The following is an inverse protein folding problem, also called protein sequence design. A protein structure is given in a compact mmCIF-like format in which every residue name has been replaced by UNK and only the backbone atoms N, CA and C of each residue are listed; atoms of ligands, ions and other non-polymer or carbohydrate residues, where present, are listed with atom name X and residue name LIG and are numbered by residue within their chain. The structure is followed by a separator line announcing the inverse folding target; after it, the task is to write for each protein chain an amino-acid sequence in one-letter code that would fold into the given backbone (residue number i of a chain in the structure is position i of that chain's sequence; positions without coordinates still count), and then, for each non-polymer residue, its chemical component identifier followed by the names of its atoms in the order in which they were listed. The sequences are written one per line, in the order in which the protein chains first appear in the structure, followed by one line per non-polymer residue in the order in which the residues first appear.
data_IF_309984095328
#
_entry.id   IF_309984095328
#
_cell.length_a   1.000
_cell.length_b   1.000
_cell.length_c   1.000
_cell.angle_alpha   90.00
_cell.angle_beta   90.00
_cell.angle_gamma   90.00
#
_symmetry.space_group_name_H-M   'P 1'
#
loop_
_entity.id
_entity.type
_entity.pdbx_description
1 polymer ?
#
# COMPACT_ATOMS: atom_id res chain seq x y z
N UNK A 1 67.34 -3.80 -31.23
CA UNK A 1 66.09 -2.65 -30.99
C UNK A 1 65.11 -3.24 -31.16
N UNK A 2 64.74 -2.86 -29.47
CA UNK A 2 63.37 -4.08 -28.89
C UNK A 2 62.84 -3.11 -28.71
N UNK A 3 61.32 -2.84 -29.38
CA UNK A 3 60.49 -2.09 -28.87
C UNK A 3 59.85 -2.92 -28.21
N UNK A 4 59.91 -1.67 -26.36
CA UNK A 4 58.51 -2.02 -25.75
C UNK A 4 57.49 -1.61 -25.57
N UNK A 5 56.27 -2.29 -25.90
CA UNK A 5 54.51 -1.75 -26.09
C UNK A 5 54.29 -1.58 -24.38
N UNK A 6 54.04 -0.82 -23.60
CA UNK A 6 53.33 0.08 -22.75
C UNK A 6 52.22 -0.50 -22.90
N UNK A 7 51.58 -1.44 -22.16
CA UNK A 7 49.81 -1.59 -22.77
C UNK A 7 49.08 -0.89 -21.22
N UNK A 8 48.69 0.40 -21.59
CA UNK A 8 47.77 0.86 -20.78
C UNK A 8 46.77 0.22 -20.11
N UNK A 9 45.93 -0.62 -19.01
CA UNK A 9 44.90 -1.27 -18.80
C UNK A 9 44.12 0.00 -18.26
N UNK A 10 43.22 0.48 -18.31
CA UNK A 10 42.36 1.45 -18.14
C UNK A 10 41.38 0.52 -17.04
N UNK A 11 41.49 1.02 -15.76
CA UNK A 11 40.09 0.08 -14.92
C UNK A 11 39.07 1.90 -15.32
N UNK A 12 38.03 1.23 -15.79
CA UNK A 12 36.54 1.71 -15.61
C UNK A 12 35.95 1.35 -14.32
N UNK A 13 36.19 2.70 -13.42
CA UNK A 13 35.34 2.67 -12.01
C UNK A 13 34.06 2.62 -12.51
N UNK A 14 33.62 1.76 -12.33
CA UNK A 14 31.97 1.54 -11.99
C UNK A 14 31.90 2.10 -11.56
N UNK A 15 31.22 3.63 -11.15
CA UNK A 15 30.57 4.22 -10.36
C UNK A 15 29.23 3.57 -10.20
N UNK A 16 28.80 2.57 -8.99
CA UNK A 16 27.30 1.89 -8.53
C UNK A 16 26.95 3.12 -8.20
N UNK A 17 25.78 3.73 -8.61
CA UNK A 17 25.04 5.14 -7.75
C UNK A 17 24.15 3.99 -6.79
N UNK A 18 24.55 4.38 -5.34
CA UNK A 18 23.57 3.49 -4.78
C UNK A 18 22.04 4.50 -4.77
N UNK A 19 20.91 3.72 -4.93
CA UNK A 19 19.79 3.85 -5.12
C UNK A 19 18.96 4.24 -3.93
N UNK A 20 18.75 5.31 -4.21
CA UNK A 20 18.08 6.20 -2.90
C UNK A 20 16.84 5.42 -2.18
N UNK A 21 16.84 5.14 -1.28
CA UNK A 21 15.63 4.65 -0.81
C UNK A 21 14.13 5.23 -1.07
N UNK A 22 12.94 4.48 -1.09
CA UNK A 22 11.94 5.76 -1.45
C UNK A 22 11.78 7.02 -0.06
N UNK A 23 11.00 8.36 -0.53
CA UNK A 23 11.15 8.93 0.62
C UNK A 23 10.58 9.90 0.36
N UNK A 24 9.65 10.32 0.76
CA UNK A 24 8.17 11.38 0.98
C UNK A 24 9.20 12.80 0.64
N UNK A 25 8.57 13.85 -0.18
CA UNK A 25 9.08 15.09 -0.61
C UNK A 25 9.56 15.96 0.76
N UNK A 26 10.47 16.18 0.63
CA UNK A 26 10.79 16.80 2.27
C UNK A 26 10.68 17.91 2.65
N UNK A 27 9.53 18.47 1.91
CA UNK A 27 8.66 20.12 2.42
C UNK A 27 7.25 19.64 3.15
N UNK A 28 7.32 17.76 3.13
CA UNK A 28 5.86 17.25 3.83
C UNK A 28 6.33 17.91 5.54
N UNK A 29 4.83 17.92 5.81
CA UNK A 29 4.88 18.25 7.00
C UNK A 29 4.76 16.87 8.26
N UNK A 30 5.02 16.73 9.23
CA UNK A 30 4.93 15.19 9.48
C UNK A 30 3.90 15.89 11.46
N UNK A 31 3.21 14.65 11.41
CA UNK A 31 2.65 14.83 13.07
C UNK A 31 2.23 13.63 13.55
N UNK A 32 1.96 13.05 14.75
CA UNK A 32 0.91 11.82 14.90
C UNK A 32 -0.41 12.35 15.21
N UNK A 33 -1.03 11.59 14.80
CA UNK A 33 -2.47 11.76 15.54
C UNK A 33 -3.31 10.87 16.04
N UNK A 34 -3.79 10.96 17.43
CA UNK A 34 -4.05 10.14 18.12
C UNK A 34 -5.89 9.46 17.53
N UNK A 35 -5.91 8.46 17.41
CA UNK A 35 -7.30 7.74 17.10
C UNK A 35 -7.95 7.02 18.15
N UNK A 36 -9.77 7.60 18.43
CA UNK A 36 -10.63 7.22 19.07
C UNK A 36 -10.53 5.37 19.76
N UNK A 37 -9.61 4.70 18.34
CA UNK A 37 -9.72 3.54 18.55
C UNK A 37 -8.31 3.29 19.13
N UNK A 38 -7.14 4.21 19.95
CA UNK A 38 -6.57 3.54 20.63
C UNK A 38 -5.33 3.50 20.10
N UNK A 39 -5.05 4.04 18.54
CA UNK A 39 -3.59 4.26 18.18
C UNK A 39 -3.26 5.58 17.76
N UNK A 40 -1.87 6.25 18.24
CA UNK A 40 -1.40 7.00 17.64
C UNK A 40 -0.88 6.61 15.90
N UNK A 41 -1.18 7.36 15.11
CA UNK A 41 -1.13 7.09 13.66
C UNK A 41 -0.31 8.29 13.00
N UNK A 42 1.23 7.98 12.65
CA UNK A 42 1.87 8.75 12.52
C UNK A 42 1.52 9.28 10.76
N UNK A 43 1.37 10.33 10.27
CA UNK A 43 0.80 11.36 9.42
C UNK A 43 1.74 12.33 8.26
N UNK A 44 2.43 11.88 7.14
CA UNK A 44 3.01 13.07 7.10
C UNK A 44 1.71 13.63 5.42
N UNK A 45 2.34 15.04 5.42
CA UNK A 45 1.21 15.70 4.25
C UNK A 45 1.76 16.80 4.15
N UNK A 46 1.48 17.19 2.65
CA UNK A 46 1.68 18.47 1.92
C UNK A 46 1.37 18.80 0.63
N UNK A 47 1.68 20.14 0.06
CA UNK A 47 0.87 20.37 -0.77
C UNK A 47 -0.54 21.35 -0.59
N UNK A 48 -1.40 21.85 -1.66
CA UNK A 48 -2.36 22.73 -1.43
C UNK A 48 -3.40 22.04 -2.84
N UNK A 49 -4.76 22.15 -2.50
CA UNK A 49 -5.66 21.92 -2.73
C UNK A 49 -6.60 20.81 -2.44
N UNK A 50 -7.65 20.22 -3.70
CA UNK A 50 -8.42 19.17 -3.14
C UNK A 50 -7.23 18.25 -2.30
N UNK A 51 -8.16 17.37 -0.86
CA UNK A 51 -7.30 16.23 -0.30
C UNK A 51 -7.65 14.96 -0.88
N UNK A 52 -5.85 14.22 -1.33
CA UNK A 52 -5.49 12.78 -1.15
C UNK A 52 -5.32 11.76 -0.12
N UNK A 53 -5.66 11.31 0.03
CA UNK A 53 -5.06 9.90 0.92
C UNK A 53 -4.79 9.18 0.73
N UNK A 54 -3.27 8.32 0.33
CA UNK A 54 -2.78 7.69 0.38
C UNK A 54 -2.69 6.55 1.39
N UNK A 55 -2.94 5.30 0.74
CA UNK A 55 -3.18 4.31 2.25
C UNK A 55 -2.30 2.91 1.22
N UNK A 56 -0.98 2.57 2.29
CA UNK A 56 -0.04 2.01 1.73
C UNK A 56 -0.29 0.81 2.18
N UNK A 57 0.37 -0.59 1.33
CA UNK A 57 0.00 -2.10 1.93
C UNK A 57 0.49 -2.46 3.06
N UNK A 58 0.94 -4.51 2.47
CA UNK A 58 1.55 -4.97 3.47
C UNK A 58 2.79 -5.07 2.87
N UNK A 59 3.69 -5.17 3.55
CA UNK A 59 5.69 -5.30 3.29
C UNK A 59 6.19 -3.84 2.63
N UNK A 60 5.33 -3.15 3.37
CA UNK A 60 5.60 -1.46 2.50
C UNK A 60 4.81 -0.41 3.86
N UNK A 61 5.64 0.90 3.41
CA UNK A 61 4.90 1.88 4.51
C UNK A 61 4.58 2.98 3.24
N UNK A 62 4.39 3.83 4.28
CA UNK A 62 3.67 5.62 3.98
C UNK A 62 4.60 5.98 2.75
N UNK A 63 5.99 5.85 2.95
CA UNK A 63 7.08 5.61 1.92
C UNK A 63 6.89 5.37 0.09
N UNK A 64 6.08 4.01 0.10
CA UNK A 64 5.85 3.85 -1.51
C UNK A 64 5.23 4.33 -2.18
N UNK A 65 4.39 5.91 -1.44
CA UNK A 65 3.59 6.33 -1.93
C UNK A 65 4.77 7.60 -2.97
N UNK A 66 6.26 7.50 -2.61
CA UNK A 66 6.77 8.52 -3.46
C UNK A 66 6.53 9.24 -4.65
N UNK A 67 6.74 8.41 -5.61
CA UNK A 67 6.46 8.92 -6.73
C UNK A 67 4.93 9.43 -6.76
N UNK A 68 4.02 9.09 -6.36
CA UNK A 68 2.86 9.44 -6.90
C UNK A 68 2.70 11.24 -5.56
N UNK A 69 3.25 11.01 -4.50
CA UNK A 69 2.91 12.21 -3.86
C UNK A 69 3.49 13.82 -3.98
N UNK A 70 4.82 12.87 -5.08
CA UNK A 70 5.36 14.10 -5.41
C UNK A 70 4.68 14.80 -7.10
N UNK A 71 4.01 13.88 -7.54
CA UNK A 71 3.51 14.44 -8.45
C UNK A 71 2.10 15.14 -7.95
N UNK A 72 1.03 14.59 -7.00
CA UNK A 72 0.21 14.95 -6.70
C UNK A 72 0.11 16.74 -5.34
N UNK A 73 1.28 16.30 -5.23
CA UNK A 73 1.46 17.42 -4.35
C UNK A 73 1.70 19.03 -4.90
N UNK A 74 1.83 18.90 -6.74
CA UNK A 74 1.80 20.15 -7.05
C UNK A 74 0.41 20.98 -7.12
N UNK A 75 -0.39 20.24 -7.04
CA UNK A 75 -2.07 21.14 -7.32
C UNK A 75 -3.29 20.04 -6.30
N UNK A 76 -2.93 19.16 -5.01
CA UNK A 76 -3.36 18.47 -3.99
C UNK A 76 -2.97 18.56 -3.13
N UNK A 77 -3.33 18.36 -1.87
CA UNK A 77 -3.30 18.29 -0.52
C UNK A 77 -3.06 17.12 -0.60
N UNK A 78 -1.65 16.03 -0.49
CA UNK A 78 -1.34 15.29 -0.05
C UNK A 78 -1.39 14.62 1.35
N UNK A 79 -2.45 13.46 1.54
CA UNK A 79 -1.79 13.08 2.97
C UNK A 79 -1.79 11.44 3.13
N UNK A 80 -0.90 11.04 3.84
CA UNK A 80 0.17 9.88 3.47
C UNK A 80 0.33 9.17 5.16
N UNK A 81 -0.69 8.38 5.47
CA UNK A 81 -0.68 7.97 6.94
C UNK A 81 0.22 6.48 6.84
N UNK A 82 1.33 6.13 7.98
CA UNK A 82 1.49 5.20 8.32
C UNK A 82 0.02 4.04 8.89
N UNK A 83 -0.51 2.99 7.94
CA UNK A 83 -1.40 1.93 9.17
C UNK A 83 -0.99 1.71 10.14
N UNK A 84 -2.04 1.64 11.00
CA UNK A 84 -1.91 1.05 12.82
C UNK A 84 -0.79 -0.41 12.79
N UNK A 85 0.38 -0.27 13.50
CA UNK A 85 1.15 -1.22 13.42
C UNK A 85 1.96 -1.03 12.45
N UNK A 86 1.92 -0.19 11.63
CA UNK A 86 3.10 -0.42 10.63
C UNK A 86 4.02 1.22 10.58
N UNK A 87 5.61 1.06 9.96
CA UNK A 87 5.69 2.23 9.99
C UNK A 87 6.10 3.18 11.68
N UNK A 88 5.51 4.47 11.52
CA UNK A 88 6.02 5.54 12.57
C UNK A 88 5.09 5.48 13.55
N UNK A 89 3.59 4.87 13.15
CA UNK A 89 2.41 4.59 13.67
C UNK A 89 2.65 3.23 15.17
N UNK A 90 1.67 3.48 16.15
CA UNK A 90 1.58 2.87 17.17
C UNK A 90 1.10 1.76 16.97
N UNK A 91 1.91 0.59 17.95
CA UNK A 91 1.68 -0.77 17.53
C UNK A 91 0.64 -1.59 18.24
N UNK A 92 -0.64 -0.92 18.75
CA UNK A 92 -1.04 -1.66 19.54
C UNK A 92 -1.30 -3.07 20.02
N UNK A 93 -2.14 -3.69 21.11
CA UNK A 93 -2.16 -5.09 20.61
C UNK A 93 -3.55 -5.62 19.71
N UNK A 94 -4.29 -5.04 19.33
CA UNK A 94 -5.40 -5.14 19.03
C UNK A 94 -6.34 -4.02 17.93
N UNK A 95 -6.86 -4.19 17.62
CA UNK A 95 -8.21 -3.27 16.74
C UNK A 95 -6.94 -3.56 14.90
N UNK A 96 -7.00 -4.49 14.54
CA UNK A 96 -6.47 -4.60 13.21
C UNK A 96 -7.17 -4.96 12.18
N UNK A 97 -8.56 -5.03 12.73
CA UNK A 97 -9.44 -4.95 11.36
C UNK A 97 -9.68 -3.79 10.50
N UNK A 98 -10.33 -3.57 9.47
CA UNK A 98 -10.29 -2.81 8.64
C UNK A 98 -11.01 -1.76 8.59
N UNK A 99 -12.08 -2.17 9.46
CA UNK A 99 -13.17 -1.53 10.18
C UNK A 99 -12.66 -0.41 11.15
N UNK A 100 -11.91 -0.80 12.09
CA UNK A 100 -11.55 -0.11 12.85
C UNK A 100 -10.01 0.97 12.10
N UNK A 101 -9.48 0.32 11.13
CA UNK A 101 -8.82 0.70 10.89
C UNK A 101 -9.06 2.19 10.02
N UNK A 102 -10.07 2.32 9.43
CA UNK A 102 -10.76 3.00 8.78
C UNK A 102 -11.27 4.39 9.71
N UNK A 103 -11.54 4.18 10.78
CA UNK A 103 -11.51 5.10 12.05
C UNK A 103 -10.88 6.09 12.29
N UNK A 104 -9.63 4.84 12.17
CA UNK A 104 -8.43 5.38 12.61
C UNK A 104 -7.78 6.63 10.85
N UNK A 105 -8.55 6.42 9.84
CA UNK A 105 -8.31 7.38 8.52
C UNK A 105 -9.06 8.56 8.99
N UNK A 106 -10.48 8.06 9.57
CA UNK A 106 -11.43 9.04 9.49
C UNK A 106 -10.25 10.34 10.50
N UNK A 107 -9.81 9.71 12.05
CA UNK A 107 -8.98 10.28 12.49
C UNK A 107 -7.99 11.29 12.17
N UNK A 108 -7.10 10.47 10.99
CA UNK A 108 -6.58 11.18 10.29
C UNK A 108 -6.93 12.68 9.83
N UNK A 109 -8.23 12.47 8.34
CA UNK A 109 -8.32 13.44 7.84
C UNK A 109 -8.98 14.64 8.92
N UNK A 110 -10.02 14.09 9.93
CA UNK A 110 -10.44 15.07 10.71
C UNK A 110 -9.38 15.93 11.72
N UNK A 111 -8.47 15.19 12.17
CA UNK A 111 -7.15 15.40 12.59
C UNK A 111 -6.49 17.15 11.92
N UNK A 112 -6.38 16.64 10.96
CA UNK A 112 -5.35 17.52 9.57
C UNK A 112 -6.65 18.96 9.60
N UNK A 113 -8.11 19.06 9.73
CA UNK A 113 -9.10 19.57 9.63
C UNK A 113 -9.69 19.87 8.18
N UNK A 114 -9.83 18.41 7.31
CA UNK A 114 -11.07 18.22 6.36
C UNK A 114 -11.64 17.43 6.63
N UNK A 115 -12.73 17.30 5.88
CA UNK A 115 -14.07 16.64 6.07
C UNK A 115 -13.97 15.53 4.62
N UNK A 116 -13.66 15.82 3.82
CA UNK A 116 -13.94 15.12 2.09
C UNK A 116 -12.36 14.83 1.92
N UNK A 117 -12.49 13.44 1.00
CA UNK A 117 -10.60 12.98 0.39
C UNK A 117 -11.22 12.09 -0.88
N UNK A 118 -10.41 12.72 -1.45
CA UNK A 118 -9.75 11.16 -2.93
C UNK A 118 -9.18 10.21 -1.40
N UNK A 119 -9.56 8.74 -2.23
CA UNK A 119 -8.77 7.82 -1.78
C UNK A 119 -7.76 7.16 -2.70
N UNK A 120 -6.61 6.58 -2.28
CA UNK A 120 -5.76 6.14 -2.99
C UNK A 120 -5.58 5.11 -2.31
N UNK A 121 -5.87 3.25 -2.55
CA UNK A 121 -5.02 2.27 -1.83
C UNK A 121 -4.26 1.08 -2.11
N UNK A 122 -3.55 0.53 -1.63
CA UNK A 122 -2.93 -0.56 -2.36
C UNK A 122 -2.61 -1.47 -1.38
N UNK A 123 -2.63 -2.86 -1.55
CA UNK A 123 -2.97 -4.24 -1.38
C UNK A 123 -3.80 -3.99 0.07
N UNK A 124 -3.11 -4.42 1.66
CA UNK A 124 -4.00 -4.47 2.53
C UNK A 124 -4.67 -3.16 3.09
N UNK A 125 -4.18 -2.08 2.12
CA UNK A 125 -5.27 -0.63 2.40
C UNK A 125 -6.04 -0.63 1.45
N UNK A 126 -6.07 -1.26 0.59
CA UNK A 126 -7.51 -1.49 -0.32
C UNK A 126 -8.63 -1.69 0.59
N UNK A 127 -8.65 -2.85 1.44
CA UNK A 127 -9.31 -3.31 2.16
C UNK A 127 -9.72 -1.89 3.25
N UNK A 128 -8.96 -1.55 3.69
CA UNK A 128 -9.42 -0.33 4.67
C UNK A 128 -10.08 0.89 4.14
N UNK A 129 -9.27 1.15 2.55
CA UNK A 129 -9.71 2.09 1.83
C UNK A 129 -11.62 1.60 1.36
N UNK A 130 -11.89 0.60 1.29
CA UNK A 130 -12.85 -0.15 1.25
C UNK A 130 -13.86 0.17 2.38
N UNK A 131 -13.85 -0.34 4.07
CA UNK A 131 -14.16 -0.17 4.92
C UNK A 131 -14.20 1.43 5.30
N UNK A 132 -13.35 2.07 4.74
CA UNK A 132 -13.53 3.61 5.46
C UNK A 132 -14.66 3.97 4.10
N UNK A 133 -15.29 3.68 2.59
CA UNK A 133 -15.72 4.25 1.67
C UNK A 133 -17.38 3.51 2.37
N UNK A 134 -17.32 2.42 2.75
CA UNK A 134 -18.88 2.04 3.27
C UNK A 134 -18.71 2.46 4.27
N UNK A 135 -18.05 2.84 5.50
CA UNK A 135 -18.50 3.64 6.52
C UNK A 135 -18.76 4.69 6.56
N UNK A 136 -18.02 5.79 5.65
CA UNK A 136 -17.82 6.87 5.53
C UNK A 136 -18.57 7.83 3.43
N UNK A 137 -19.75 6.86 3.83
CA UNK A 137 -19.87 7.42 1.86
C UNK A 137 -19.69 8.42 1.36
N UNK A 138 -20.02 9.73 2.18
CA UNK A 138 -20.33 10.90 1.67
C UNK A 138 -19.29 11.85 2.39
N UNK A 139 -17.83 11.08 2.59
CA UNK A 139 -16.59 11.94 2.39
C UNK A 139 -15.65 11.30 1.73
N UNK A 140 -15.85 10.65 0.75
CA UNK A 140 -15.11 9.86 -0.43
C UNK A 140 -15.58 10.44 -1.36
N UNK A 141 -14.90 11.28 -2.52
CA UNK A 141 -15.09 11.99 -3.44
C UNK A 141 -14.76 10.89 -5.03
N UNK A 142 -13.86 10.14 -4.60
CA UNK A 142 -13.20 9.21 -5.61
C UNK A 142 -12.78 8.29 -4.93
N UNK A 143 -12.33 6.74 -5.52
CA UNK A 143 -11.72 5.55 -4.82
C UNK A 143 -10.70 4.74 -5.46
N UNK A 144 -9.45 4.94 -5.77
CA UNK A 144 -9.00 4.02 -6.05
C UNK A 144 -8.23 2.78 -5.14
N UNK A 145 -8.11 1.77 -6.13
CA UNK A 145 -8.24 0.53 -5.41
C UNK A 145 -7.02 -0.29 -6.07
N UNK A 146 -6.12 -0.51 -5.67
CA UNK A 146 -4.71 -1.81 -6.70
C UNK A 146 -4.18 -2.63 -5.81
N UNK A 147 -4.77 -3.70 -6.81
CA UNK A 147 -4.27 -4.97 -6.56
C UNK A 147 -4.35 -6.02 -5.47
N UNK A 148 -5.64 -6.26 -4.69
CA UNK A 148 -5.82 -6.71 -3.72
C UNK A 148 -7.24 -7.10 -3.41
N UNK A 149 -7.56 -8.71 -2.92
CA UNK A 149 -9.15 -8.96 -2.51
C UNK A 149 -9.46 -7.98 -1.49
N UNK A 150 -10.92 -7.98 -1.71
CA UNK A 150 -11.42 -7.86 -0.10
C UNK A 150 -12.16 -8.58 0.76
N UNK A 151 -11.48 -9.11 1.73
CA UNK A 151 -12.06 -10.39 2.66
C UNK A 151 -13.64 -10.60 2.67
N UNK A 152 -14.15 -11.74 2.22
CA UNK A 152 -15.37 -12.41 2.02
C UNK A 152 -16.27 -12.01 0.71
N UNK A 153 -15.81 -10.88 -0.16
CA UNK A 153 -16.09 -10.35 -1.13
C UNK A 153 -15.84 -11.17 -2.33
N UNK A 154 -16.61 -11.70 -3.18
CA UNK A 154 -16.22 -12.55 -3.91
C UNK A 154 -14.76 -12.61 -5.19
N UNK A 155 -14.21 -13.20 -5.92
CA UNK A 155 -14.22 -14.87 -5.84
C UNK A 155 -13.37 -15.03 -4.44
N UNK A 156 -13.56 -14.11 -3.28
CA UNK A 156 -12.74 -14.90 -1.66
C UNK A 156 -12.12 -15.82 -1.49
N UNK A 157 -13.36 -16.96 -1.57
CA UNK A 157 -13.04 -18.13 -1.31
C UNK A 157 -11.77 -19.37 -2.66
N UNK A 158 -12.34 -18.70 -3.71
CA UNK A 158 -11.35 -19.07 -4.97
C UNK A 158 -10.13 -18.63 -4.35
N UNK A 159 -9.81 -17.59 -3.81
CA UNK A 159 -8.42 -16.70 -3.59
C UNK A 159 -7.38 -17.34 -2.43
N UNK A 160 -8.46 -18.01 -1.80
CA UNK A 160 -7.84 -18.93 -0.42
C UNK A 160 -6.93 -20.19 -0.67
N UNK A 161 -7.97 -20.86 -1.86
CA UNK A 161 -7.19 -21.74 -2.33
C UNK A 161 -6.06 -21.62 -3.07
N UNK A 162 -5.87 -20.51 -3.44
CA UNK A 162 -4.62 -20.04 -4.31
C UNK A 162 -3.07 -20.50 -3.35
N UNK A 163 -2.55 -21.34 -3.61
CA UNK A 163 -0.81 -21.33 -2.87
C UNK A 163 -0.28 -20.04 -2.64
N UNK A 164 -0.26 -19.39 -4.03
CA UNK A 164 0.52 -17.84 -3.72
C UNK A 164 0.17 -17.17 -2.78
N UNK A 165 -1.23 -17.03 -2.37
CA UNK A 165 -1.36 -16.49 -0.91
C UNK A 165 -0.81 -17.31 0.41
N UNK A 166 -0.30 -17.93 0.72
CA UNK A 166 0.27 -18.51 1.82
C UNK A 166 0.45 -18.02 2.87
N UNK A 167 0.98 -16.63 2.64
CA UNK A 167 1.18 -15.41 3.94
C UNK A 167 0.02 -15.10 4.65
N UNK A 168 -1.52 -14.91 3.91
CA UNK A 168 -2.27 -14.78 4.43
C UNK A 168 -2.93 -15.53 5.80
N UNK A 169 -2.36 -17.22 5.75
CA UNK A 169 -2.68 -18.22 6.93
C UNK A 169 -0.93 -18.00 7.69
N UNK A 170 0.06 -17.51 7.06
CA UNK A 170 1.00 -17.65 8.36
C UNK A 170 1.07 -16.42 9.31
N UNK A 171 0.83 -16.63 9.89
CA UNK A 171 0.72 -15.64 11.46
C UNK A 171 0.76 -16.34 12.66
N UNK A 172 0.40 -16.01 13.81
CA UNK A 172 0.49 -16.52 15.28
C UNK A 172 1.75 -16.10 15.83
N UNK A 173 1.98 -16.83 17.29
CA UNK A 173 3.29 -17.09 17.68
C UNK A 173 4.35 -17.63 17.17
N UNK A 174 3.89 -18.79 17.08
CA UNK A 174 5.21 -19.40 15.67
C UNK A 174 5.44 -18.73 14.89
N UNK A 175 4.96 -18.49 13.66
CA UNK A 175 5.34 -17.39 12.89
C UNK A 175 6.10 -16.46 12.97
N UNK A 176 5.73 -15.53 14.31
CA UNK A 176 6.85 -14.36 14.69
C UNK A 176 7.79 -15.25 15.16
N UNK A 177 7.99 -15.91 15.98
CA UNK A 177 9.45 -16.80 16.34
C UNK A 177 10.32 -17.37 15.06
N UNK A 178 9.55 -17.67 13.95
CA UNK A 178 10.54 -18.73 13.27
C UNK A 178 11.00 -17.21 12.49
N UNK A 179 10.16 -15.80 12.17
CA UNK A 179 10.86 -14.66 11.01
C UNK A 179 11.58 -13.75 12.39
N UNK A 180 11.49 -13.96 13.56
CA UNK A 180 12.42 -13.20 14.06
C UNK A 180 13.81 -13.07 13.92
N UNK A 181 14.48 -11.83 13.42
CA UNK A 181 15.82 -11.59 12.96
C UNK A 181 15.91 -12.11 11.39
N UNK A 182 14.86 -12.87 10.73
CA UNK A 182 14.85 -12.89 9.51
C UNK A 182 13.89 -12.30 8.91
N UNK A 183 13.29 -11.14 8.99
CA UNK A 183 12.25 -10.30 8.62
C UNK A 183 12.76 -9.61 7.01
N UNK A 184 13.62 -9.80 6.69
CA UNK A 184 14.56 -9.67 5.11
C UNK A 184 14.13 -11.13 4.42
N UNK A 185 13.99 -12.14 5.30
CA UNK A 185 14.18 -13.32 4.07
C UNK A 185 12.62 -13.51 4.14
N UNK A 186 11.70 -13.46 5.30
CA UNK A 186 10.45 -13.49 4.74
C UNK A 186 9.84 -12.40 3.63
N UNK A 187 10.13 -11.43 4.16
CA UNK A 187 9.77 -10.42 2.91
C UNK A 187 9.85 -10.47 1.75
N UNK A 188 11.49 -10.81 1.22
CA UNK A 188 11.81 -11.20 0.22
C UNK A 188 11.07 -12.39 -0.31
N UNK A 189 11.04 -13.30 -0.10
CA UNK A 189 9.58 -14.28 -0.45
C UNK A 189 8.17 -13.86 -0.67
N UNK A 190 7.96 -13.03 -0.14
CA UNK A 190 6.60 -12.21 -0.72
C UNK A 190 6.83 -11.23 -1.81
N UNK A 191 7.78 -10.49 -1.79
CA UNK A 191 8.10 -9.43 -2.85
C UNK A 191 8.44 -10.14 -3.96
N UNK A 192 9.43 -11.04 -4.26
CA UNK A 192 9.52 -12.22 -4.85
C UNK A 192 8.00 -13.28 -5.91
N UNK A 193 7.86 -13.40 -5.09
CA UNK A 193 6.18 -13.87 -5.61
C UNK A 193 5.17 -13.29 -6.21
N UNK A 194 5.41 -12.18 -5.86
CA UNK A 194 4.38 -11.21 -6.26
C UNK A 194 4.73 -10.14 -7.50
N UNK A 195 6.03 -10.18 -7.52
CA UNK A 195 6.81 -8.90 -8.58
C UNK A 195 6.44 -9.59 -10.20
N UNK A 196 6.96 -8.77 -11.04
CA UNK A 196 6.83 -9.12 -12.67
C UNK A 196 7.92 -9.10 -12.95
N UNK A 197 8.82 -8.00 -12.50
CA UNK A 197 10.52 -7.32 -12.53
C UNK A 197 11.08 -8.04 -11.28
N UNK A 198 11.71 -8.73 -11.38
CA UNK A 198 12.92 -9.74 -10.45
C UNK A 198 13.56 -8.54 -9.67
N UNK A 199 13.81 -7.35 -10.50
CA UNK A 199 14.69 -5.97 -9.72
C UNK A 199 14.19 -5.45 -9.27
N UNK A 200 12.92 -5.31 -8.80
CA UNK A 200 11.57 -4.55 -8.17
C UNK A 200 11.07 -5.44 -7.33
N UNK A 201 10.75 -4.80 -5.93
CA UNK A 201 11.71 -3.27 -5.30
C UNK A 201 12.61 -3.82 -5.38
N UNK A 202 13.70 -2.46 -5.58
CA UNK A 202 15.08 -2.94 -5.11
C UNK A 202 15.54 -3.11 -3.93
N UNK A 203 16.74 -3.49 -3.88
CA UNK A 203 17.58 -3.62 -2.55
C UNK A 203 17.61 -3.00 -1.38
N UNK A 204 17.47 -1.30 -1.95
CA UNK A 204 17.54 -0.19 -0.75
C UNK A 204 16.64 -0.12 -0.23
N UNK A 205 14.63 -0.49 -0.80
CA UNK A 205 13.51 -0.08 -0.95
C UNK A 205 13.58 -1.47 -0.35
N UNK A 206 13.94 -2.73 -0.52
CA UNK A 206 13.50 -4.11 0.23
C UNK A 206 14.27 -3.59 1.77
N UNK A 207 15.02 -3.27 2.08
CA UNK A 207 16.32 -3.02 3.26
C UNK A 207 15.13 -2.52 4.03
N UNK A 208 15.06 -0.83 3.33
CA UNK A 208 14.12 -0.27 4.21
C UNK A 208 13.28 -0.73 4.47
N UNK A 209 12.01 -1.28 3.82
CA UNK A 209 10.59 -1.80 4.09
C UNK A 209 10.98 -2.78 5.27
N UNK A 210 12.02 -3.40 4.96
CA UNK A 210 12.14 -4.83 6.14
C UNK A 210 12.69 -4.04 7.40
N UNK A 211 13.47 -3.38 7.41
CA UNK A 211 13.47 -2.74 8.77
C UNK A 211 12.57 -1.63 9.39
N UNK A 212 11.38 -1.82 8.97
CA UNK A 212 10.16 -0.81 9.63
C UNK A 212 9.40 -1.98 10.06
N UNK A 213 9.97 -3.13 9.65
CA UNK A 213 8.83 -4.33 10.56
C UNK A 213 9.55 -4.86 11.63
N UNK A 214 10.97 -5.18 11.32
CA UNK A 214 12.06 -5.48 12.36
C UNK A 214 12.19 -5.29 13.55
N UNK A 215 11.54 -3.46 13.87
CA UNK A 215 11.24 -2.99 14.71
C UNK A 215 10.51 -3.63 15.97
N UNK A 216 10.53 -3.35 17.28
CA UNK A 216 9.83 -4.13 18.17
C UNK A 216 8.03 -3.98 18.02
N UNK A 217 7.55 -4.59 17.71
CA UNK A 217 6.70 -5.20 17.68
C UNK A 217 5.91 -5.08 16.37
N UNK A 218 6.63 -4.84 14.98
CA UNK A 218 6.50 -4.57 14.08
C UNK A 218 5.83 -5.80 13.24
N UNK A 219 6.25 -7.08 13.45
CA UNK A 219 5.40 -8.38 13.03
C UNK A 219 4.54 -8.65 13.45
N UNK A 220 4.61 -8.92 14.70
CA UNK A 220 3.19 -8.98 15.35
C UNK A 220 2.18 -8.15 14.73
N UNK A 221 2.10 -6.65 14.64
CA UNK A 221 1.30 -6.23 14.32
C UNK A 221 1.14 -6.09 12.62
N UNK A 222 2.17 -7.04 12.08
CA UNK A 222 2.53 -6.94 10.60
C UNK A 222 0.85 -7.97 10.45
N UNK A 223 1.75 -9.27 11.36
CA UNK A 223 1.01 -10.69 11.43
C UNK A 223 -0.69 -10.80 11.54
N UNK A 224 -1.19 -9.16 12.53
CA UNK A 224 -2.37 -8.81 13.08
C UNK A 224 -3.49 -8.77 11.85
N UNK A 225 -2.54 -7.62 10.99
CA UNK A 225 -3.31 -7.38 9.90
C UNK A 225 -4.26 -9.02 9.35
N UNK A 226 -3.68 -10.01 9.04
CA UNK A 226 -3.96 -11.05 8.38
C UNK A 226 -5.01 -11.85 9.35
N UNK A 227 -4.63 -12.19 10.48
CA UNK A 227 -5.21 -12.60 11.38
C UNK A 227 -6.63 -11.96 11.81
N UNK A 228 -7.21 -10.80 11.48
CA UNK A 228 -8.03 -10.27 11.29
C UNK A 228 -9.26 -10.25 9.97
N UNK A 229 -8.95 -11.13 9.04
CA UNK A 229 -9.22 -11.20 7.78
C UNK A 229 -10.72 -12.17 7.99
N UNK A 230 -10.53 -12.93 9.09
CA UNK A 230 -12.31 -13.79 9.62
C UNK A 230 -13.23 -12.31 10.39
N UNK A 231 -12.88 -11.31 10.94
CA UNK A 231 -13.54 -10.12 11.41
C UNK A 231 -13.62 -9.29 9.94
N UNK A 232 -12.99 -9.32 9.21
CA UNK A 232 -13.19 -8.30 8.03
C UNK A 232 -14.21 -8.70 7.18
N UNK A 233 -13.88 -10.19 6.87
CA UNK A 233 -15.15 -10.97 5.46
C UNK A 233 -16.27 -10.21 6.48
N UNK A 234 -17.02 -10.31 7.86
CA UNK A 234 -17.73 -10.56 8.48
C UNK A 234 -18.56 -8.82 8.07
N UNK A 235 -17.78 -8.01 8.69
CA UNK A 235 -18.02 -6.73 8.49
C UNK A 235 -18.43 -6.59 6.50
N UNK A 236 -17.31 -6.69 5.85
CA UNK A 236 -17.83 -6.92 4.48
C UNK A 236 -19.20 -7.06 4.28
N UNK A 237 -19.45 -8.25 4.52
CA UNK A 237 -20.76 -9.00 4.55
C UNK A 237 -22.39 -8.00 4.42
N UNK A 238 -21.69 -7.31 5.44
CA UNK A 238 -22.35 -5.70 6.40
C UNK A 238 -22.72 -5.11 5.45
N UNK A 239 -21.58 -4.69 4.97
CA UNK A 239 -20.70 -3.26 4.54
C UNK A 239 -21.74 -3.48 2.40
N UNK A 240 -21.43 -4.96 2.02
CA UNK A 240 -21.67 -5.13 0.60
C UNK A 240 -23.58 -4.71 0.23
N UNK A 241 -24.25 -4.90 1.73
CA UNK A 241 -25.40 -4.84 1.17
C UNK A 241 -25.77 -3.21 0.84
N UNK A 242 -24.57 -2.36 0.78
CA UNK A 242 -24.99 -1.16 0.25
C UNK A 242 -23.47 -0.76 -0.75
N UNK A 243 -23.73 -0.67 -2.01
CA UNK A 243 -22.59 -0.72 -2.78
C UNK A 243 -22.31 1.29 -2.94
N UNK A 244 -21.12 1.10 -2.81
CA UNK A 244 -20.61 2.45 -3.19
C UNK A 244 -21.28 3.14 -4.18
N UNK A 245 -21.03 4.07 -4.33
CA UNK A 245 -21.96 5.12 -5.56
C UNK A 245 -20.84 5.91 -6.17
N UNK A 246 -19.83 6.71 -5.57
CA UNK A 246 -19.11 7.16 -5.91
C UNK A 246 -18.17 6.57 -6.82
N UNK A 247 -17.23 7.52 -7.94
CA UNK A 247 -16.61 7.01 -9.11
C UNK A 247 -15.55 5.63 -8.39
N UNK A 248 -15.21 4.60 -8.69
CA UNK A 248 -13.95 3.75 -8.36
C UNK A 248 -13.35 3.40 -9.72
N UNK A 249 -11.52 3.52 -9.35
CA UNK A 249 -10.70 3.50 -10.35
C UNK A 249 -10.50 1.70 -9.56
N UNK A 250 -10.61 0.39 -10.20
CA UNK A 250 -9.71 -1.17 -10.00
C UNK A 250 -8.48 -0.72 -10.60
N UNK A 251 -7.36 -1.17 -10.45
CA UNK A 251 -6.29 -0.92 -10.52
C UNK A 251 -5.84 -2.42 -10.26
N UNK A 252 -5.45 -3.37 -11.83
CA UNK A 252 -4.31 -4.51 -11.54
C UNK A 252 -3.12 -4.75 -11.93
N UNK A 253 -2.24 -4.85 -11.77
CA UNK A 253 -1.02 -5.15 -12.54
C UNK A 253 -1.50 -6.28 -13.26
N UNK A 254 -0.32 -6.74 -14.45
CA UNK A 254 -1.40 -7.36 -15.64
C UNK A 254 -0.56 -8.75 -15.58
N UNK A 255 0.53 -9.23 -14.19
CA UNK A 255 0.89 -10.40 -14.11
C UNK A 255 0.88 -10.47 -12.63
N UNK A 256 -0.22 -9.92 -11.84
CA UNK A 256 -0.86 -10.15 -10.80
C UNK A 256 -2.22 -9.79 -10.83
N UNK A 257 -3.42 -9.10 -9.91
CA UNK A 257 -4.48 -9.47 -10.33
C UNK A 257 -5.52 -9.26 -11.56
N UNK A 258 -4.63 -7.90 -11.84
CA UNK A 258 -4.92 -7.88 -13.61
C UNK A 258 -6.63 -7.19 -13.25
N UNK A 259 -7.24 -7.76 -14.30
CA UNK A 259 -9.08 -7.56 -14.29
C UNK A 259 -9.52 -7.81 -13.08
N UNK A 260 -9.42 -8.95 -12.75
CA UNK A 260 -9.98 -9.77 -11.74
C UNK A 260 -10.17 -8.09 -10.10
N UNK A 261 -9.58 -7.38 -10.18
CA UNK A 261 -9.82 -6.28 -8.88
C UNK A 261 -10.53 -5.69 -9.41
N UNK A 262 -11.26 -5.62 -10.78
CA UNK A 262 -12.14 -4.83 -11.22
C UNK A 262 -13.71 -5.88 -10.84
N UNK A 263 -13.36 -7.06 -11.06
CA UNK A 263 -14.85 -8.11 -10.93
C UNK A 263 -14.75 -8.06 -9.51
N UNK A 264 -13.83 -7.82 -8.61
CA UNK A 264 -14.16 -7.84 -7.34
C UNK A 264 -15.06 -6.21 -6.76
N UNK A 265 -14.60 -5.49 -7.05
CA UNK A 265 -15.37 -3.77 -6.97
C UNK A 265 -16.46 -4.18 -7.16
N UNK A 266 -16.95 -4.56 -8.72
CA UNK A 266 -18.39 -5.03 -8.84
C UNK A 266 -19.59 -5.29 -8.09
N UNK A 267 -18.87 -6.11 -7.40
CA UNK A 267 -19.43 -6.67 -5.88
C UNK A 267 -20.09 -5.39 -5.20
N UNK A 268 -19.28 -4.99 -5.42
CA UNK A 268 -19.65 -3.42 -3.81
C UNK A 268 -19.42 -2.39 -4.26
N UNK A 269 -19.83 -2.07 -5.83
CA UNK A 269 -19.47 -0.84 -6.04
C UNK A 269 -20.39 -0.23 -7.36
N UNK A 270 -21.17 0.57 -7.79
CA UNK A 270 -22.39 0.46 -8.93
C UNK A 270 -21.33 1.55 -9.99
N UNK A 271 -20.05 2.05 -9.96
CA UNK A 271 -19.65 2.89 -11.15
C UNK A 271 -18.15 2.31 -10.58
N UNK A 272 -17.93 1.76 -11.51
CA UNK A 272 -15.98 1.02 -11.42
C UNK A 272 -15.87 0.98 -12.54
N UNK A 273 -14.68 1.86 -13.26
CA UNK A 273 -13.62 1.48 -14.20
C UNK A 273 -12.48 0.87 -13.67
N UNK A 274 -12.63 0.04 -14.15
CA UNK A 274 -10.98 -1.01 -14.97
C UNK A 274 -10.48 -0.81 -15.38
N UNK A 275 -8.65 -1.10 -14.97
CA UNK A 275 -7.49 -0.75 -15.32
C UNK A 275 -6.84 -2.07 -14.99
N UNK A 276 -5.64 -1.45 -16.14
CA UNK A 276 -4.54 -2.70 -15.66
C UNK A 276 -3.16 -1.73 -16.07
N UNK A 277 -1.80 -2.02 -15.21
CA UNK A 277 -0.76 -1.59 -15.28
C UNK A 277 0.23 -2.93 -16.31
N UNK A 278 0.25 -2.78 -17.55
CA UNK A 278 0.99 -3.68 -18.16
C UNK A 278 2.50 -3.42 -17.88
N UNK A 279 2.48 -4.85 -17.73
CA UNK A 279 4.22 -5.68 -17.38
C UNK A 279 4.50 -5.41 -16.30
N UNK A 280 3.21 -4.63 -15.24
CA UNK A 280 3.32 -5.04 -13.56
C UNK A 280 2.92 -6.09 -13.26
N UNK A 281 3.91 -6.55 -11.77
CA UNK A 281 2.89 -7.09 -10.82
C UNK A 281 2.71 -6.43 -9.69
N UNK A 282 2.13 -7.23 -8.79
CA UNK A 282 1.97 -5.84 -7.38
C UNK A 282 1.84 -4.93 -7.08
N UNK A 283 3.30 -5.12 -7.29
CA UNK A 283 4.05 -3.61 -6.62
C UNK A 283 4.43 -2.49 -7.80
N UNK A 284 2.89 -1.87 -7.98
CA UNK A 284 2.63 -0.95 -9.40
C UNK A 284 3.19 0.11 -8.90
N UNK A 285 3.68 0.73 -8.13
CA UNK A 285 4.67 1.99 -7.73
C UNK A 285 5.99 1.91 -8.30
N UNK A 286 6.26 0.26 -8.08
CA UNK A 286 8.24 0.34 -7.71
C UNK A 286 8.30 -0.51 -9.18
N UNK A 287 7.59 -1.06 -9.67
CA UNK A 287 7.31 -1.58 -11.27
C UNK A 287 7.51 -0.63 -12.48
N UNK A 288 6.51 -0.02 -11.95
CA UNK A 288 6.01 1.13 -12.98
C UNK A 288 5.46 2.17 -12.82
N UNK A 289 5.86 2.81 -11.97
CA UNK A 289 5.58 4.35 -11.38
C UNK A 289 5.19 5.43 -12.40
N UNK A 290 5.50 5.67 -13.17
CA UNK A 290 5.03 6.23 -13.94
C UNK A 290 3.88 6.25 -15.17
N UNK A 291 3.47 5.42 -15.20
CA UNK A 291 1.87 4.80 -15.50
C UNK A 291 1.17 4.79 -14.46
N UNK A 292 1.10 3.97 -14.04
CA UNK A 292 0.68 4.04 -12.27
C UNK A 292 0.43 5.47 -11.83
N UNK A 293 1.37 6.49 -12.23
CA UNK A 293 1.29 7.71 -11.50
C UNK A 293 0.34 8.38 -12.70
N UNK A 294 0.30 8.25 -13.77
CA UNK A 294 -0.57 8.82 -15.03
C UNK A 294 -1.70 8.24 -14.97
N UNK A 295 -1.91 7.41 -14.78
CA UNK A 295 -3.52 6.18 -14.84
C UNK A 295 -4.64 7.01 -13.21
N UNK A 296 -3.66 7.20 -12.36
CA UNK A 296 -4.36 7.92 -10.67
C UNK A 296 -4.65 9.15 -11.41
N UNK A 297 -3.79 9.51 -11.36
CA UNK A 297 -3.81 11.31 -11.76
C UNK A 297 -5.11 11.79 -12.84
N UNK A 298 -4.88 10.45 -13.84
CA UNK A 298 -6.16 11.39 -15.18
C UNK A 298 -7.35 10.44 -14.25
N UNK A 299 -7.71 10.40 -13.58
CA UNK A 299 -9.02 9.92 -12.67
C UNK A 299 -9.20 10.84 -11.74
N UNK A 300 -7.97 11.01 -11.22
CA UNK A 300 -8.05 12.18 -9.87
C UNK A 300 -9.04 13.55 -10.53
N UNK A 301 -8.68 13.60 -11.61
CA UNK A 301 -8.79 14.45 -12.17
C UNK A 301 -9.91 14.57 -13.25
N UNK A 302 -10.23 13.94 -13.92
CA UNK A 302 -11.96 13.47 -14.82
C UNK A 302 -12.88 14.46 -13.72
N UNK A 303 -13.66 15.06 -14.66
CA UNK A 303 -14.63 15.52 -14.37
C UNK A 303 -16.22 14.72 -14.20
#
# INVERSE_FOLDING_TARGET
MSRHLLAITLLAIGATFAQAQPSLPSSFQARTIHSPEGADIFVRWGGKGPVVMLIHGYAENSDSWAPLAADLMKDHTVVVPDLRGIGKSSKPEGGYDKKTQAKDMRAVVTGLGYDKTFVVAHDIGNMVAYAYAATYADKVLRLVVMDAPIPGIEPWNEILLNPGVWHFNFHGPDAKRLVAGRERIYFDRIWNDFTADPSKPDEATRNFFAATYAEPGGMRAGFAQFTAFSQDAKDNKVFEQVKLTMPVLAVGGEKSFGPLQAVIMRHVATNVREAVVAGSGHWLMEERPAESVALIRNFLDSQ
#
